data_IF_098470238283
#
_entry.id   IF_098470238283
#
_cell.length_a   1.000
_cell.length_b   1.000
_cell.length_c   1.000
_cell.angle_alpha   90.00
_cell.angle_beta   90.00
_cell.angle_gamma   90.00
#
_symmetry.space_group_name_H-M   'P 1'
#
loop_
_entity.id
_entity.type
_entity.pdbx_description
1 polymer ?
#
# COMPACT_ATOMS: atom_id res chain seq x y z
N UNK A 1 69.90 -28.98 -28.15
CA UNK A 1 68.67 -29.37 -27.27
C UNK A 1 67.43 -27.67 -27.02
N UNK A 2 68.46 -26.64 -26.25
CA UNK A 2 67.66 -25.84 -26.17
C UNK A 2 67.01 -24.93 -27.05
N UNK A 3 67.49 -24.75 -28.52
CA UNK A 3 67.04 -24.53 -29.39
C UNK A 3 65.65 -24.81 -30.04
N UNK A 4 65.43 -26.30 -29.55
CA UNK A 4 64.09 -26.90 -29.88
C UNK A 4 63.24 -26.05 -28.96
N UNK A 5 62.81 -26.17 -28.04
CA UNK A 5 62.61 -25.93 -26.44
C UNK A 5 62.39 -24.34 -26.92
N UNK A 6 63.08 -23.68 -27.28
CA UNK A 6 62.47 -21.98 -27.07
C UNK A 6 61.84 -21.94 -28.59
N UNK A 7 61.96 -22.35 -29.52
CA UNK A 7 61.09 -22.50 -30.89
C UNK A 7 59.59 -22.75 -30.35
N UNK A 8 59.40 -23.61 -29.74
CA UNK A 8 58.08 -24.64 -29.45
C UNK A 8 57.33 -23.29 -28.63
N UNK A 9 58.51 -22.96 -27.37
CA UNK A 9 58.06 -21.98 -26.68
C UNK A 9 57.29 -20.91 -27.07
N UNK A 10 58.23 -20.36 -28.09
CA UNK A 10 57.32 -19.28 -28.83
C UNK A 10 56.31 -19.60 -30.10
N UNK A 11 56.07 -20.42 -30.51
CA UNK A 11 55.28 -21.31 -31.33
C UNK A 11 53.88 -20.95 -29.86
N UNK A 12 54.19 -21.38 -29.20
CA UNK A 12 52.98 -21.99 -28.16
C UNK A 12 52.59 -20.07 -27.43
N UNK A 13 53.25 -19.57 -27.31
CA UNK A 13 53.38 -17.68 -27.23
C UNK A 13 52.72 -17.30 -28.20
N UNK A 14 52.50 -17.80 -29.33
CA UNK A 14 51.89 -16.66 -30.51
C UNK A 14 50.31 -17.15 -30.42
N UNK A 15 50.48 -18.95 -30.71
CA UNK A 15 49.11 -19.51 -30.19
C UNK A 15 48.49 -18.65 -28.67
N UNK A 16 48.95 -18.53 -27.57
CA UNK A 16 48.33 -17.55 -26.10
C UNK A 16 47.89 -16.78 -26.77
N UNK A 17 48.71 -15.80 -27.55
CA UNK A 17 48.18 -14.36 -27.86
C UNK A 17 47.22 -14.45 -28.69
N UNK A 18 46.78 -15.22 -29.80
CA UNK A 18 45.89 -15.14 -30.64
C UNK A 18 44.49 -15.57 -30.02
N UNK A 19 44.77 -16.55 -29.03
CA UNK A 19 43.51 -16.94 -28.27
C UNK A 19 43.05 -15.77 -27.07
N UNK A 20 44.29 -14.75 -26.81
CA UNK A 20 43.93 -13.52 -25.52
C UNK A 20 42.84 -12.89 -27.02
N UNK A 21 43.44 -12.80 -27.90
CA UNK A 21 42.98 -11.13 -28.55
C UNK A 21 41.64 -11.72 -29.24
N UNK A 22 40.72 -13.19 -29.43
CA UNK A 22 39.95 -13.48 -29.80
C UNK A 22 38.87 -13.25 -28.45
N UNK A 23 39.73 -13.41 -27.37
CA UNK A 23 38.62 -13.29 -26.23
C UNK A 23 38.30 -11.93 -25.52
N UNK A 24 39.51 -11.06 -25.96
CA UNK A 24 38.95 -9.75 -25.97
C UNK A 24 38.06 -9.06 -27.06
N UNK A 25 37.93 -9.80 -28.15
CA UNK A 25 37.12 -9.07 -29.09
C UNK A 25 35.93 -9.87 -28.66
N UNK A 26 35.59 -11.04 -27.72
CA UNK A 26 34.04 -11.51 -27.35
C UNK A 26 33.84 -10.39 -26.18
N UNK A 27 34.64 -10.42 -25.26
CA UNK A 27 34.60 -9.40 -24.08
C UNK A 27 34.27 -7.86 -24.56
N UNK A 28 34.70 -7.25 -25.89
CA UNK A 28 34.07 -6.25 -26.67
C UNK A 28 32.47 -6.50 -26.54
N UNK A 29 32.06 -7.56 -27.70
CA UNK A 29 30.92 -7.78 -28.28
C UNK A 29 29.84 -8.01 -26.85
N UNK A 30 30.38 -8.54 -25.78
CA UNK A 30 29.66 -8.54 -24.90
C UNK A 30 29.78 -7.48 -23.43
N UNK A 31 29.97 -6.28 -23.45
CA UNK A 31 30.48 -5.23 -22.85
C UNK A 31 31.22 -5.76 -21.52
N UNK A 32 31.36 -6.75 -21.84
CA UNK A 32 32.32 -7.26 -20.14
C UNK A 32 34.05 -6.59 -19.89
N UNK A 33 34.50 -6.67 -18.77
CA UNK A 33 35.24 -5.64 -18.48
C UNK A 33 36.36 -6.72 -17.28
N UNK A 34 37.76 -7.61 -18.30
CA UNK A 34 38.09 -8.73 -17.11
C UNK A 34 37.91 -8.34 -15.86
N UNK A 35 38.62 -6.78 -15.64
CA UNK A 35 38.88 -6.37 -14.33
C UNK A 35 37.61 -6.50 -13.26
N UNK A 36 36.59 -6.40 -13.88
CA UNK A 36 35.15 -6.12 -13.14
C UNK A 36 34.88 -8.00 -12.53
N UNK A 37 35.03 -8.79 -13.60
CA UNK A 37 35.07 -10.16 -13.27
C UNK A 37 36.06 -10.51 -12.01
N UNK A 38 37.16 -10.14 -12.17
CA UNK A 38 38.37 -10.14 -11.05
C UNK A 38 37.77 -9.89 -9.84
N UNK A 39 37.68 -8.61 -10.07
CA UNK A 39 36.63 -8.11 -8.97
C UNK A 39 35.24 -8.91 -8.27
N UNK A 40 34.50 -9.13 -9.10
CA UNK A 40 33.09 -10.10 -8.30
C UNK A 40 33.72 -11.60 -7.81
N UNK A 41 35.08 -11.87 -8.81
CA UNK A 41 35.26 -13.57 -8.19
C UNK A 41 36.17 -13.06 -6.21
N UNK A 42 36.87 -11.79 -6.87
CA UNK A 42 37.29 -11.69 -5.68
C UNK A 42 36.73 -11.32 -4.01
N UNK A 43 35.27 -10.84 -4.44
CA UNK A 43 34.22 -10.26 -3.84
C UNK A 43 33.54 -11.74 -3.36
N UNK A 44 33.00 -12.97 -4.22
CA UNK A 44 32.48 -14.09 -4.00
C UNK A 44 33.75 -14.64 -2.87
N UNK A 45 34.75 -14.62 -3.07
CA UNK A 45 35.47 -15.17 -2.18
C UNK A 45 36.02 -15.21 -0.58
N UNK A 46 35.40 -13.38 -1.03
CA UNK A 46 35.45 -13.07 0.98
C UNK A 46 34.15 -13.04 1.46
N UNK A 47 32.74 -13.95 1.06
CA UNK A 47 32.39 -14.87 1.98
C UNK A 47 32.09 -15.65 2.80
N UNK A 48 32.29 -15.66 3.85
CA UNK A 48 32.11 -16.20 4.89
C UNK A 48 30.70 -17.32 5.42
N UNK A 49 30.93 -18.15 5.67
CA UNK A 49 30.02 -18.95 5.97
C UNK A 49 29.58 -18.73 7.86
N UNK A 50 28.59 -18.63 7.96
CA UNK A 50 28.24 -18.31 9.73
C UNK A 50 27.72 -19.29 10.66
N UNK A 51 28.50 -19.62 11.75
CA UNK A 51 28.50 -20.81 12.46
C UNK A 51 27.05 -21.45 12.72
N UNK A 52 25.95 -20.45 13.40
CA UNK A 52 25.00 -20.78 13.80
C UNK A 52 23.74 -20.97 12.70
N UNK A 53 24.04 -20.53 11.32
CA UNK A 53 23.10 -20.56 10.25
C UNK A 53 24.15 -20.67 8.86
N UNK A 54 23.98 -22.00 8.59
CA UNK A 54 24.53 -22.76 7.38
C UNK A 54 24.18 -22.44 5.83
N UNK A 55 22.73 -21.70 6.35
CA UNK A 55 22.24 -20.47 5.13
C UNK A 55 22.81 -19.19 5.06
N UNK A 56 23.68 -18.41 5.88
CA UNK A 56 24.12 -17.03 5.86
C UNK A 56 25.59 -17.16 5.26
N UNK A 57 25.88 -16.51 4.13
CA UNK A 57 27.33 -15.99 3.64
C UNK A 57 27.03 -14.31 4.09
N UNK A 58 28.01 -14.44 4.06
CA UNK A 58 28.35 -12.99 4.96
C UNK A 58 29.80 -12.38 4.48
N UNK A 59 29.72 -10.80 3.74
CA UNK A 59 31.06 -10.53 3.42
C UNK A 59 32.22 -10.78 4.84
N UNK A 60 33.54 -11.12 5.01
CA UNK A 60 34.19 -10.76 5.77
C UNK A 60 34.27 -9.60 6.53
N UNK A 61 34.18 -8.45 6.23
CA UNK A 61 33.92 -7.29 6.55
C UNK A 61 33.05 -7.00 7.90
N UNK A 62 31.88 -7.68 7.58
CA UNK A 62 30.76 -7.81 8.64
C UNK A 62 30.49 -8.70 9.01
N UNK A 63 31.67 -9.87 9.19
CA UNK A 63 31.25 -11.22 9.87
C UNK A 63 31.37 -10.98 11.66
N UNK A 64 32.09 -10.04 11.69
CA UNK A 64 31.66 -9.72 13.55
C UNK A 64 30.54 -9.43 14.00
N UNK A 65 30.19 -8.22 12.94
CA UNK A 65 28.59 -7.78 13.39
C UNK A 65 27.58 -8.89 13.14
N UNK A 66 27.90 -8.88 11.87
CA UNK A 66 26.86 -10.62 12.23
C UNK A 66 27.02 -11.59 12.98
N UNK A 67 28.15 -12.33 13.04
CA UNK A 67 28.55 -13.25 14.77
C UNK A 67 27.64 -12.65 15.32
N UNK A 68 27.87 -11.63 15.86
CA UNK A 68 26.87 -11.16 17.18
C UNK A 68 25.54 -10.97 17.24
N UNK A 69 24.80 -10.59 15.60
CA UNK A 69 23.87 -10.61 15.94
C UNK A 69 22.89 -11.77 15.39
N UNK A 70 23.84 -13.01 15.02
CA UNK A 70 23.19 -14.34 14.43
C UNK A 70 23.13 -15.02 15.54
N UNK A 71 24.25 -14.61 16.47
CA UNK A 71 24.72 -15.56 18.05
C UNK A 71 23.18 -14.96 18.65
N UNK A 72 22.89 -14.11 18.78
CA UNK A 72 21.98 -13.50 19.67
C UNK A 72 20.65 -13.48 19.17
N UNK A 73 20.09 -13.55 18.34
CA UNK A 73 19.19 -14.28 17.05
C UNK A 73 19.21 -16.26 17.85
N UNK A 74 20.16 -17.07 17.52
CA UNK A 74 20.04 -18.37 17.76
C UNK A 74 19.49 -18.48 19.06
N UNK A 75 20.02 -17.83 20.16
CA UNK A 75 19.73 -17.75 21.63
C UNK A 75 18.32 -17.21 21.73
N UNK A 76 17.22 -16.87 20.56
CA UNK A 76 16.18 -16.44 20.76
C UNK A 76 16.31 -15.20 21.14
N UNK A 77 16.82 -14.23 21.71
CA UNK A 77 17.07 -12.98 22.23
C UNK A 77 16.75 -11.90 20.62
N UNK A 78 15.31 -11.44 20.40
CA UNK A 78 15.22 -10.39 19.66
C UNK A 78 15.07 -9.24 20.04
N UNK A 79 15.69 -8.79 19.33
CA UNK A 79 16.20 -7.29 19.47
C UNK A 79 15.08 -6.29 19.65
N UNK A 80 13.97 -5.89 20.71
CA UNK A 80 12.76 -5.35 20.47
C UNK A 80 12.94 -4.01 19.84
N UNK A 81 14.06 -3.19 20.94
CA UNK A 81 14.50 -2.00 20.32
C UNK A 81 14.91 -1.64 18.78
N UNK A 82 15.19 -2.26 18.44
CA UNK A 82 15.29 -2.21 16.59
C UNK A 82 14.48 -2.45 15.44
N UNK A 83 13.09 -2.58 16.60
CA UNK A 83 11.72 -2.83 15.58
C UNK A 83 10.80 -1.75 14.92
N UNK A 84 11.57 -0.58 15.53
CA UNK A 84 11.24 0.88 14.44
C UNK A 84 12.67 1.95 14.28
N UNK A 85 13.07 1.22 13.10
CA UNK A 85 13.56 2.94 12.48
C UNK A 85 13.02 3.65 12.85
N UNK A 86 13.33 5.16 13.18
CA UNK A 86 11.98 5.79 14.20
C UNK A 86 11.35 6.17 12.21
N UNK A 87 10.68 6.56 12.23
CA UNK A 87 9.83 6.70 10.63
C UNK A 87 10.26 8.19 10.56
N UNK A 88 10.82 9.09 9.35
CA UNK A 88 10.90 10.47 9.56
C UNK A 88 9.93 11.13 9.59
N UNK A 89 10.21 12.09 11.25
CA UNK A 89 8.52 12.77 11.48
C UNK A 89 7.83 13.42 9.90
N UNK A 90 6.82 13.65 10.46
CA UNK A 90 5.60 13.99 9.40
C UNK A 90 6.49 15.33 8.62
N UNK A 91 7.27 16.19 10.00
CA UNK A 91 7.74 17.49 9.29
C UNK A 91 8.69 16.90 7.71
N UNK A 92 9.86 16.13 7.89
CA UNK A 92 10.52 15.65 6.56
C UNK A 92 9.70 15.45 5.65
N UNK A 93 8.38 15.39 5.41
CA UNK A 93 7.73 14.99 4.29
C UNK A 93 6.72 16.00 3.85
N UNK A 94 7.02 17.02 4.31
CA UNK A 94 6.01 18.14 4.57
C UNK A 94 6.91 19.76 4.43
N UNK A 95 7.99 19.53 4.54
CA UNK A 95 9.31 21.02 4.69
C UNK A 95 9.01 21.54 3.77
N UNK A 96 8.93 21.32 2.25
CA UNK A 96 8.61 21.91 0.78
C UNK A 96 7.41 22.27 0.77
N UNK A 97 6.61 21.92 1.33
CA UNK A 97 5.19 21.79 0.72
C UNK A 97 4.66 22.60 1.45
N UNK A 98 4.27 23.98 0.20
CA UNK A 98 3.43 25.17 0.09
C UNK A 98 2.30 25.13 1.00
N UNK A 99 1.37 23.83 0.82
CA UNK A 99 0.36 23.91 1.80
C UNK A 99 0.29 23.50 3.47
N UNK A 100 1.35 22.93 3.32
CA UNK A 100 1.01 22.00 5.19
C UNK A 100 1.77 22.67 5.96
N UNK A 101 0.97 23.76 6.81
CA UNK A 101 1.93 24.64 8.28
C UNK A 101 2.12 23.90 9.08
N UNK A 102 3.41 24.12 9.12
CA UNK A 102 3.87 22.90 10.40
C UNK A 102 4.06 23.95 11.80
N UNK A 103 3.06 23.29 12.69
CA UNK A 103 2.53 24.18 14.26
C UNK A 103 3.85 23.99 14.99
N UNK A 104 5.10 22.71 14.66
CA UNK A 104 6.02 22.34 15.53
C UNK A 104 7.19 22.95 15.06
N UNK A 105 7.47 24.50 16.02
CA UNK A 105 8.81 25.03 15.99
C UNK A 105 9.81 24.02 16.48
N UNK A 106 10.72 23.85 16.45
CA UNK A 106 11.92 22.76 17.15
C UNK A 106 11.34 21.75 18.13
N UNK A 107 11.18 20.69 17.81
CA UNK A 107 11.39 19.35 18.87
C UNK A 107 12.39 20.05 19.63
N UNK A 108 12.74 20.08 21.07
CA UNK A 108 13.92 19.73 21.79
C UNK A 108 13.68 18.50 21.83
N UNK A 109 15.24 17.87 22.04
CA UNK A 109 15.76 16.64 21.98
C UNK A 109 15.21 16.21 22.96
N UNK A 110 14.44 14.58 23.50
CA UNK A 110 14.28 13.91 24.57
C UNK A 110 13.54 14.94 25.73
N UNK A 111 12.18 15.30 25.55
CA UNK A 111 11.58 15.43 26.80
C UNK A 111 11.11 13.51 26.86
N UNK A 112 11.59 13.03 27.67
CA UNK A 112 10.95 11.56 28.41
C UNK A 112 9.56 11.28 28.01
N UNK A 113 9.13 10.92 27.94
CA UNK A 113 7.76 10.20 27.61
C UNK A 113 7.42 9.58 29.35
N UNK A 114 8.03 10.75 30.46
CA UNK A 114 7.56 10.37 31.80
C UNK A 114 7.05 11.11 32.63
N UNK A 115 6.35 12.48 32.11
CA UNK A 115 5.61 13.37 32.79
C UNK A 115 4.19 12.83 32.72
N UNK A 116 3.25 12.04 33.86
CA UNK A 116 2.46 12.13 33.88
C UNK A 116 1.65 13.55 33.53
N UNK A 117 0.97 14.01 32.61
CA UNK A 117 0.48 15.38 32.07
C UNK A 117 -1.11 14.76 33.27
N UNK A 118 -1.00 15.92 34.39
CA UNK A 118 -1.93 16.12 35.26
C UNK A 118 -3.19 16.74 33.78
N UNK A 119 -4.44 16.78 34.65
CA UNK A 119 -5.32 17.16 33.41
C UNK A 119 -5.10 18.78 33.40
N UNK A 120 -4.84 19.65 32.50
CA UNK A 120 -5.05 21.11 32.09
C UNK A 120 -5.94 21.62 33.17
N UNK A 121 -6.63 22.77 33.84
CA UNK A 121 -7.55 23.67 34.73
C UNK A 121 -8.17 23.57 32.83
N UNK A 122 -9.40 24.07 32.85
CA UNK A 122 -10.61 24.59 31.44
C UNK A 122 -9.42 25.98 31.23
N UNK A 123 -9.21 26.53 32.22
CA UNK A 123 -8.43 28.42 31.79
C UNK A 123 -6.74 28.13 31.46
N UNK A 124 -6.63 27.02 31.79
CA UNK A 124 -5.04 26.66 31.09
C UNK A 124 -5.34 26.21 29.88
N UNK A 125 -5.96 25.23 29.56
CA UNK A 125 -6.83 25.27 28.14
C UNK A 125 -7.28 25.95 27.50
N UNK A 126 -7.83 26.69 27.70
CA UNK A 126 -8.39 27.97 26.82
C UNK A 126 -7.39 29.11 26.94
N UNK A 127 -6.40 29.23 27.23
CA UNK A 127 -5.30 30.14 27.31
C UNK A 127 -4.20 29.15 26.27
N UNK A 128 -3.84 27.98 26.42
CA UNK A 128 -2.81 27.24 25.04
C UNK A 128 -4.16 27.72 23.56
N UNK A 129 -5.34 26.95 23.98
CA UNK A 129 -5.99 27.36 22.54
C UNK A 129 -5.73 28.98 21.83
N UNK A 130 -6.01 29.78 22.73
CA UNK A 130 -5.42 31.13 22.14
C UNK A 130 -4.65 31.62 21.96
N UNK A 131 -3.28 30.86 22.18
CA UNK A 131 -2.21 31.28 22.33
C UNK A 131 -1.88 30.80 20.69
N UNK A 132 -2.39 29.54 19.92
CA UNK A 132 -2.29 28.67 19.23
C UNK A 132 -2.99 29.39 18.38
N UNK A 133 -4.13 29.99 18.39
CA UNK A 133 -5.12 30.89 17.32
C UNK A 133 -3.82 32.32 17.04
N UNK A 134 -3.43 32.80 17.75
CA UNK A 134 -2.43 34.05 17.66
C UNK A 134 -1.03 33.46 16.97
N UNK A 135 -0.99 32.20 17.50
CA UNK A 135 0.69 31.93 16.52
C UNK A 135 0.39 31.55 15.29
N UNK A 136 -0.98 31.13 15.17
CA UNK A 136 -1.58 30.61 13.84
C UNK A 136 -2.20 31.83 12.53
N UNK A 137 -2.23 32.96 13.32
CA UNK A 137 -2.57 34.15 12.43
C UNK A 137 -1.34 35.04 12.78
N UNK A 138 -0.08 35.03 12.99
CA UNK A 138 0.74 35.55 12.94
C UNK A 138 1.60 35.05 11.72
N UNK A 139 1.59 33.05 11.87
CA UNK A 139 1.57 32.82 10.59
C UNK A 139 0.93 33.19 9.55
N UNK A 140 0.13 33.28 9.32
CA UNK A 140 -0.60 33.29 8.20
C UNK A 140 -0.68 34.76 7.73
N UNK A 141 -0.46 35.95 8.12
CA UNK A 141 -0.03 36.99 8.02
C UNK A 141 1.73 37.23 7.44
N UNK A 142 2.59 36.42 7.82
CA UNK A 142 3.84 36.36 7.73
C UNK A 142 4.30 35.73 6.58
N UNK A 143 3.20 34.76 5.99
CA UNK A 143 3.12 33.93 4.90
C UNK A 143 2.33 34.38 4.04
N UNK A 144 1.67 35.60 3.89
CA UNK A 144 0.76 36.55 3.17
C UNK A 144 1.35 35.94 1.18
N UNK A 145 0.65 34.87 0.83
CA UNK A 145 0.21 34.52 -0.52
C UNK A 145 -0.90 34.90 -0.59
N UNK A 146 -1.72 35.65 -1.43
CA UNK A 146 -2.58 36.29 -1.62
C UNK A 146 -3.64 34.95 -2.11
N UNK A 147 -4.51 34.39 -1.12
CA UNK A 147 -5.35 33.01 -1.01
C UNK A 147 -6.40 33.58 -2.56
N UNK A 148 -5.83 33.31 -3.65
CA UNK A 148 -6.85 32.99 -4.35
C UNK A 148 -7.71 31.83 -3.83
N UNK A 149 -8.96 32.69 -3.39
CA UNK A 149 -9.71 31.83 -3.45
C UNK A 149 -10.36 30.90 -4.95
N UNK A 150 -10.17 30.36 -4.97
CA UNK A 150 -10.76 29.45 -6.26
C UNK A 150 -11.70 29.03 -6.48
N UNK A 151 -12.55 29.33 -4.80
CA UNK A 151 -13.93 29.33 -4.88
C UNK A 151 -14.68 30.19 -4.19
N UNK A 152 -14.99 31.11 -4.72
CA UNK A 152 -15.23 32.40 -5.03
C UNK A 152 -16.86 31.71 -6.19
N UNK A 153 -18.13 31.52 -5.32
CA UNK A 153 -19.08 31.35 -5.75
C UNK A 153 -19.11 29.61 -5.93
N UNK A 154 -18.54 29.06 -5.33
CA UNK A 154 -18.86 27.23 -4.85
C UNK A 154 -19.86 27.17 -4.46
N UNK A 155 -21.07 27.79 -3.32
CA UNK A 155 -22.05 27.30 -3.11
C UNK A 155 -23.05 27.71 -4.63
N UNK A 156 -23.04 28.95 -5.01
CA UNK A 156 -23.59 28.89 -6.19
C UNK A 156 -23.46 28.12 -7.40
N UNK A 157 -22.42 27.85 -7.73
CA UNK A 157 -22.11 27.31 -8.55
C UNK A 157 -23.02 25.29 -8.08
N UNK A 158 -22.87 25.27 -7.01
CA UNK A 158 -22.98 24.02 -6.61
C UNK A 158 -24.64 24.18 -6.67
N UNK A 159 -25.76 24.64 -6.60
CA UNK A 159 -26.87 24.92 -6.42
C UNK A 159 -27.24 24.83 -7.60
N UNK A 160 -27.11 25.55 -8.28
CA UNK A 160 -27.03 25.45 -9.86
C UNK A 160 -26.72 24.19 -10.51
N UNK A 161 -26.01 23.52 -10.48
CA UNK A 161 -26.11 21.72 -10.33
C UNK A 161 -26.88 20.99 -9.78
N UNK A 162 -27.58 21.39 -8.22
CA UNK A 162 -28.35 20.76 -8.57
C UNK A 162 -29.61 20.88 -8.80
N UNK A 163 -30.21 22.44 -9.24
CA UNK A 163 -30.96 22.44 -9.89
C UNK A 163 -31.23 21.58 -11.04
N UNK A 164 -29.84 21.55 -11.90
CA UNK A 164 -29.78 20.76 -13.24
C UNK A 164 -29.98 19.64 -13.07
N UNK A 165 -30.03 18.84 -12.52
CA UNK A 165 -30.27 17.79 -11.70
C UNK A 165 -31.35 17.35 -11.76
N UNK A 166 -32.26 17.87 -10.58
CA UNK A 166 -33.11 17.96 -9.99
C UNK A 166 -34.10 18.33 -11.49
N UNK A 167 -33.50 18.74 -12.54
CA UNK A 167 -34.52 19.44 -13.55
C UNK A 167 -34.32 18.11 -14.76
N UNK A 168 -33.34 17.78 -14.93
CA UNK A 168 -33.10 16.80 -15.59
C UNK A 168 -33.70 14.88 -15.01
N UNK A 169 -33.87 14.79 -13.93
CA UNK A 169 -34.10 13.62 -13.26
C UNK A 169 -35.81 13.78 -12.71
N UNK A 170 -36.46 14.83 -12.99
CA UNK A 170 -37.93 14.50 -12.65
C UNK A 170 -38.68 13.29 -13.37
N UNK A 171 -38.91 12.29 -12.16
CA UNK A 171 -39.33 10.92 -12.42
C UNK A 171 -38.11 9.90 -12.54
N UNK A 172 -36.93 10.00 -12.69
CA UNK A 172 -36.73 8.31 -12.76
C UNK A 172 -35.49 8.49 -11.93
N UNK A 173 -35.52 7.60 -11.09
CA UNK A 173 -34.79 7.07 -10.20
C UNK A 173 -32.89 7.00 -10.88
N UNK A 174 -31.95 7.50 -10.16
CA UNK A 174 -31.01 7.30 -10.73
C UNK A 174 -30.36 5.82 -10.35
N UNK A 175 -29.86 4.84 -11.04
CA UNK A 175 -28.88 3.72 -11.00
C UNK A 175 -28.19 4.05 -9.71
N UNK A 176 -27.37 4.62 -9.32
CA UNK A 176 -27.06 4.71 -7.79
C UNK A 176 -28.19 5.01 -6.58
N UNK A 177 -29.51 5.93 -6.78
CA UNK A 177 -30.06 5.84 -5.61
C UNK A 177 -31.34 4.98 -5.59
N UNK A 178 -31.54 3.81 -6.61
CA UNK A 178 -32.12 2.82 -7.12
C UNK A 178 -31.31 1.74 -6.09
N UNK A 179 -29.94 1.51 -6.44
CA UNK A 179 -29.04 0.26 -5.37
C UNK A 179 -29.07 1.38 -3.84
N UNK A 180 -29.06 2.20 -3.36
CA UNK A 180 -29.07 2.92 -2.41
C UNK A 180 -30.75 2.79 -1.84
N UNK A 181 -32.06 2.60 -2.29
CA UNK A 181 -32.94 2.21 -1.70
C UNK A 181 -33.14 0.88 -1.59
N UNK A 182 -32.70 0.06 -2.99
CA UNK A 182 -32.52 -1.72 -2.14
C UNK A 182 -31.77 -1.19 -0.83
N UNK A 183 -30.27 -1.42 -0.66
CA UNK A 183 -30.02 -1.27 0.40
C UNK A 183 -30.68 -1.03 1.41
N UNK A 184 -31.70 0.24 1.67
CA UNK A 184 -32.13 0.40 2.78
C UNK A 184 -33.49 -0.09 2.97
N UNK A 185 -33.57 -0.52 1.62
CA UNK A 185 -35.23 -1.89 1.97
C UNK A 185 -34.56 -3.05 2.60
N UNK A 186 -33.65 -3.44 2.03
CA UNK A 186 -32.97 -5.18 3.12
C UNK A 186 -32.41 -4.70 4.63
N UNK A 187 -31.79 -3.39 4.63
CA UNK A 187 -31.62 -2.65 6.29
C UNK A 187 -33.05 -2.79 6.65
N UNK A 188 -34.13 -2.15 6.26
CA UNK A 188 -35.03 -2.01 6.98
C UNK A 188 -36.23 -3.22 7.40
N UNK A 189 -36.05 -4.00 6.12
CA UNK A 189 -36.89 -5.41 6.14
C UNK A 189 -36.07 -6.53 7.45
N UNK A 190 -34.77 -6.52 8.13
CA UNK A 190 -34.50 -7.04 9.32
C UNK A 190 -34.74 -5.76 10.69
N UNK A 191 -34.84 -4.84 9.95
CA UNK A 191 -34.89 -3.72 11.54
C UNK A 191 -36.90 -4.16 12.02
N UNK A 192 -37.55 -4.37 11.13
CA UNK A 192 -38.81 -4.56 11.31
C UNK A 192 -39.10 -6.11 11.43
N UNK A 193 -38.32 -7.30 11.41
CA UNK A 193 -38.31 -8.40 12.21
C UNK A 193 -37.83 -8.84 13.27
N UNK A 194 -36.73 -7.97 13.60
CA UNK A 194 -36.85 -8.27 15.39
C UNK A 194 -37.62 -7.13 15.77
N UNK A 195 -38.16 -6.13 15.41
CA UNK A 195 -38.90 -5.24 16.70
C UNK A 195 -40.60 -5.86 16.21
N UNK A 196 -40.70 -6.82 15.56
CA UNK A 196 -42.40 -7.08 15.22
C UNK A 196 -42.25 -8.20 15.98
N UNK A 197 -41.13 -8.94 16.94
CA UNK A 197 -41.15 -9.88 17.74
C UNK A 197 -41.43 -9.55 19.47
N UNK A 198 -41.03 -8.03 19.58
CA UNK A 198 -41.78 -7.92 20.56
C UNK A 198 -43.04 -7.32 20.86
N UNK A 199 -43.18 -6.52 19.77
CA UNK A 199 -44.53 -5.54 19.50
C UNK A 199 -45.92 -6.69 19.31
N UNK A 200 -45.41 -7.73 18.85
CA UNK A 200 -46.97 -8.62 18.01
C UNK A 200 -46.80 -9.61 19.27
N UNK A 201 -46.56 -9.97 20.47
CA UNK A 201 -46.46 -11.25 21.42
C UNK A 201 -46.67 -12.62 21.00
N UNK A 202 -45.38 -12.78 19.96
CA UNK A 202 -45.51 -14.21 18.75
C UNK A 202 -45.06 -15.07 19.81
N UNK A 203 -45.78 -16.40 19.93
CA UNK A 203 -45.08 -17.49 20.54
C UNK A 203 -43.88 -17.98 19.77
N UNK A 204 -42.83 -18.56 20.39
CA UNK A 204 -41.44 -19.50 19.60
C UNK A 204 -42.20 -20.29 18.56
N UNK A 205 -42.71 -20.57 18.36
CA UNK A 205 -43.33 -21.56 17.34
C UNK A 205 -43.90 -21.07 16.34
N UNK A 206 -44.66 -19.57 16.32
CA UNK A 206 -44.95 -18.74 15.75
C UNK A 206 -43.29 -18.23 14.31
N UNK A 207 -43.19 -17.24 15.86
CA UNK A 207 -41.01 -17.16 15.24
C UNK A 207 -40.88 -18.05 14.41
N UNK A 208 -40.90 -19.41 14.55
CA UNK A 208 -39.94 -20.16 13.96
C UNK A 208 -40.44 -20.66 12.92
N UNK A 209 -42.42 -20.63 12.63
CA UNK A 209 -42.75 -20.21 11.38
C UNK A 209 -42.26 -19.41 10.50
N UNK A 210 -42.39 -18.38 11.06
CA UNK A 210 -42.32 -17.12 10.40
C UNK A 210 -40.51 -17.27 9.65
N UNK A 211 -39.53 -17.50 10.34
CA UNK A 211 -38.26 -17.81 10.17
C UNK A 211 -37.96 -19.01 9.34
N UNK A 212 -39.05 -19.58 8.99
CA UNK A 212 -39.08 -20.96 7.88
C UNK A 212 -39.75 -20.20 6.64
N UNK A 213 -40.48 -19.95 6.80
CA UNK A 213 -41.19 -19.47 5.75
C UNK A 213 -40.48 -17.54 5.14
N UNK A 214 -39.55 -17.29 5.43
CA UNK A 214 -38.32 -16.26 5.00
C UNK A 214 -37.38 -17.06 4.47
N UNK A 215 -36.59 -17.92 5.15
CA UNK A 215 -35.92 -18.63 4.66
C UNK A 215 -36.08 -19.28 2.87
N UNK A 216 -37.67 -19.53 3.21
CA UNK A 216 -37.80 -20.65 1.94
C UNK A 216 -38.26 -18.93 0.92
N UNK A 217 -38.74 -18.19 1.03
CA UNK A 217 -38.88 -16.97 -0.02
C UNK A 217 -37.63 -16.31 -0.50
N UNK A 218 -36.22 -16.50 0.52
CA UNK A 218 -34.95 -16.03 0.20
C UNK A 218 -34.25 -17.12 -0.36
N UNK A 219 -34.64 -18.32 -0.83
CA UNK A 219 -34.39 -19.34 -1.30
C UNK A 219 -35.02 -19.24 -2.77
N UNK A 220 -36.03 -19.46 -2.85
CA UNK A 220 -37.28 -19.36 -3.71
C UNK A 220 -36.43 -18.03 -5.25
N UNK A 221 -35.67 -16.64 -4.28
CA UNK A 221 -35.56 -15.71 -4.89
C UNK A 221 -34.25 -15.72 -5.50
N UNK A 222 -33.32 -17.03 -5.04
CA UNK A 222 -32.17 -17.21 -5.01
C UNK A 222 -32.16 -17.72 -6.86
N UNK A 223 -32.91 -19.04 -6.57
CA UNK A 223 -33.63 -20.15 -7.63
C UNK A 223 -33.42 -19.38 -8.91
N UNK A 224 -34.63 -18.41 -8.55
CA UNK A 224 -35.94 -17.51 -9.86
C UNK A 224 -33.76 -16.45 -10.49
N UNK A 225 -33.05 -16.31 -9.67
CA UNK A 225 -32.15 -15.53 -10.33
C UNK A 225 -30.41 -16.68 -10.80
N UNK A 226 -30.66 -17.63 -10.60
CA UNK A 226 -29.88 -18.77 -11.09
C UNK A 226 -30.28 -19.08 -11.91
N UNK A 227 -31.76 -19.59 -12.16
CA UNK A 227 -32.32 -19.60 -13.82
C UNK A 227 -32.44 -18.44 -14.75
N UNK A 228 -32.46 -17.40 -14.00
CA UNK A 228 -31.61 -15.92 -14.89
C UNK A 228 -30.64 -15.94 -15.65
N UNK A 229 -29.79 -16.36 -14.63
CA UNK A 229 -28.53 -16.48 -14.97
C UNK A 229 -28.01 -17.96 -16.10
N UNK A 230 -28.47 -18.81 -15.81
CA UNK A 230 -28.12 -19.79 -16.49
C UNK A 230 -28.98 -19.40 -18.11
N UNK A 231 -30.07 -18.73 -18.59
CA UNK A 231 -30.88 -18.12 -19.53
C UNK A 231 -30.19 -17.30 -20.49
N UNK A 232 -29.52 -16.57 -19.14
CA UNK A 232 -28.51 -15.09 -20.54
C UNK A 232 -26.75 -15.80 -20.40
N UNK A 233 -26.93 -17.09 -19.97
CA UNK A 233 -25.34 -18.03 -20.63
C UNK A 233 -25.94 -18.65 -21.72
N UNK A 234 -27.11 -18.64 -21.71
CA UNK A 234 -27.44 -19.86 -23.33
C UNK A 234 -27.64 -18.75 -24.23
N UNK A 235 -28.09 -17.76 -24.12
CA UNK A 235 -28.45 -16.70 -25.11
C UNK A 235 -27.15 -16.26 -26.09
N UNK A 236 -26.02 -16.06 -25.37
CA UNK A 236 -24.56 -16.13 -25.50
C UNK A 236 -23.96 -17.15 -26.53
N UNK A 237 -24.44 -18.26 -26.12
CA UNK A 237 -23.89 -18.99 -27.44
C UNK A 237 -24.79 -19.64 -28.60
N UNK A 238 -25.47 -18.58 -28.88
CA UNK A 238 -25.88 -18.59 -30.23
C UNK A 238 -25.67 -17.70 -31.41
N UNK A 239 -24.37 -16.87 -31.14
CA UNK A 239 -23.84 -16.01 -32.01
C UNK A 239 -23.28 -16.13 -32.78
N UNK A 240 -22.35 -17.22 -32.18
CA UNK A 240 -21.12 -17.69 -33.28
C UNK A 240 -20.92 -18.36 -34.22
N UNK A 241 -22.11 -18.52 -35.10
CA UNK A 241 -21.85 -19.43 -36.21
C UNK A 241 -22.62 -18.54 -37.97
N UNK A 242 -22.13 -17.18 -38.10
CA UNK A 242 -22.72 -17.26 -39.52
C UNK A 242 -21.20 -15.37 -39.90
N UNK A 243 -20.38 -16.31 -39.62
CA UNK A 243 -18.91 -15.05 -40.58
C UNK A 243 -18.02 -16.12 -41.02
N UNK A 244 -18.16 -16.71 -42.34
CA UNK A 244 -17.26 -17.54 -43.32
C UNK A 244 -17.89 -18.11 -43.96
N UNK A 245 -18.42 -17.40 -44.78
CA UNK A 245 -18.87 -17.61 -46.31
C UNK A 245 -19.54 -17.38 -47.44
N UNK A 246 -18.57 -16.02 -47.91
CA UNK A 246 -19.01 -16.01 -49.22
C UNK A 246 -18.15 -14.84 -49.77
#
# INVERSE_FOLDING_TARGET
>A
MDDQQSKIINDLTAELNNYEEKLNTIFKELNWDIDTITEYEKEASNLVTCPFDNGHKVQEKSYKDHYKRCELKYHGIKDEKRKRRQLPSSQFFYEQSPIVISLVQNPAPDESFSSVRQPLSVSQRLGSYLADIDLSNKIRQEQHKPVRDEYKDFDEVWEALQRMKEQQNQGQKSRAELLAEMRDYKRRRKSYRAKNISITNRTATQVHHDLIAAFTEDYKLLHEFGDMLLDAVRDEGHNDKHVMSR
#
